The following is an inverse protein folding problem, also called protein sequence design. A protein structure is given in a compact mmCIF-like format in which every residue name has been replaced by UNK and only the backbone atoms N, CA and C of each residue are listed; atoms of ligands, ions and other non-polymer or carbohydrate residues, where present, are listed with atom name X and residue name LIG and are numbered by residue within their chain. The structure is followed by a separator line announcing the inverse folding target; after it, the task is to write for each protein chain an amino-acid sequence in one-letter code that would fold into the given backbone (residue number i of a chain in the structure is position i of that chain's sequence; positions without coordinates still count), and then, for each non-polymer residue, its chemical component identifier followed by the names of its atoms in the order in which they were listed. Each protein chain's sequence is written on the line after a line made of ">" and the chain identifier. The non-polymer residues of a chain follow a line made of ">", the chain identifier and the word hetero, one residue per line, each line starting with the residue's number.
data_IF_100474098482
#
_entry.id   IF_100474098482
#
_cell.length_a   1.000
_cell.length_b   1.000
_cell.length_c   1.000
_cell.angle_alpha   90.00
_cell.angle_beta   90.00
_cell.angle_gamma   90.00
#
_symmetry.space_group_name_H-M   'P 1'
#
loop_
_entity.id
_entity.type
_entity.pdbx_description
1 polymer ?
#
# COMPACT_ATOMS: atom_id res chain seq x y z
N UNK A 1 41.64 15.02 -3.73
CA UNK A 1 41.25 13.73 -3.94
C UNK A 1 41.02 13.08 -2.30
N UNK A 2 39.68 13.58 -2.03
CA UNK A 2 38.90 12.91 -0.94
C UNK A 2 38.27 12.03 -0.98
N UNK A 3 38.69 10.85 -0.99
CA UNK A 3 38.06 9.12 -0.87
C UNK A 3 36.87 9.01 0.32
N UNK A 4 36.35 9.69 0.22
CA UNK A 4 34.97 9.20 0.83
C UNK A 4 34.73 7.77 1.03
N UNK A 5 34.95 7.11 2.44
CA UNK A 5 34.59 5.85 2.66
C UNK A 5 33.59 5.62 2.36
N UNK A 6 33.30 4.63 1.88
CA UNK A 6 31.69 3.98 2.20
C UNK A 6 31.50 3.51 3.49
N UNK A 7 30.82 3.74 3.98
CA UNK A 7 31.24 3.06 5.92
C UNK A 7 29.66 2.01 5.36
N UNK A 8 30.23 0.49 5.69
CA UNK A 8 30.09 -0.27 6.64
C UNK A 8 28.52 -0.87 6.15
N UNK A 9 27.76 -0.96 5.60
CA UNK A 9 26.67 -1.89 5.57
C UNK A 9 26.87 -3.58 5.96
N UNK A 10 26.60 -3.23 7.74
CA UNK A 10 26.55 -4.20 8.95
C UNK A 10 25.67 -5.61 7.67
N UNK A 11 26.51 -6.73 7.41
CA UNK A 11 25.28 -7.36 7.22
C UNK A 11 24.05 -8.40 7.44
N UNK A 12 24.26 -7.98 9.05
CA UNK A 12 23.54 -8.27 10.01
C UNK A 12 22.03 -7.27 10.35
N UNK A 13 22.32 -5.89 8.94
CA UNK A 13 21.50 -4.70 10.22
C UNK A 13 20.21 -5.08 9.14
N UNK A 14 19.03 -6.21 9.97
CA UNK A 14 17.90 -5.80 9.84
C UNK A 14 16.81 -4.90 9.46
N UNK A 15 15.98 -4.77 8.15
CA UNK A 15 15.18 -3.76 7.79
C UNK A 15 14.03 -4.11 9.21
N UNK A 16 14.38 -2.73 10.02
CA UNK A 16 12.99 -2.94 10.95
C UNK A 16 12.54 -1.86 10.93
N UNK A 17 10.67 -2.40 10.69
CA UNK A 17 9.23 -1.82 10.16
C UNK A 17 8.14 -2.43 11.64
N UNK A 18 7.36 -1.63 11.97
CA UNK A 18 6.24 -2.21 12.76
C UNK A 18 5.05 -1.96 12.56
N UNK A 19 4.14 -2.23 13.12
CA UNK A 19 2.90 -2.00 12.65
C UNK A 19 2.12 -1.77 13.94
N UNK A 20 1.21 -1.06 14.26
CA UNK A 20 0.33 -0.36 15.16
C UNK A 20 -0.60 -2.02 15.66
N UNK A 21 -0.70 -2.22 17.02
CA UNK A 21 -1.04 -3.75 17.48
C UNK A 21 -2.32 -3.49 17.86
N UNK A 22 -2.92 -2.67 18.73
CA UNK A 22 -4.28 -2.15 19.14
C UNK A 22 -4.33 -0.91 18.24
N UNK A 23 -5.05 -0.95 17.11
CA UNK A 23 -5.99 -0.33 16.57
C UNK A 23 -7.04 -0.93 15.69
N UNK A 24 -8.21 -0.38 15.30
CA UNK A 24 -9.25 -0.62 14.14
C UNK A 24 -8.74 -0.91 12.99
N UNK A 25 -9.15 -2.51 12.74
CA UNK A 25 -8.35 -3.08 11.23
C UNK A 25 -9.77 -3.86 11.21
N UNK A 26 -9.64 -4.08 9.76
CA UNK A 26 -10.81 -4.81 9.07
C UNK A 26 -10.05 -6.45 9.22
N UNK A 27 -11.02 -7.46 9.77
CA UNK A 27 -10.24 -9.14 9.33
C UNK A 27 -10.31 -9.31 7.76
N UNK A 28 -9.29 -10.37 7.98
CA UNK A 28 -9.33 -10.91 6.44
C UNK A 28 -10.03 -11.20 6.38
N UNK A 29 -10.81 -12.31 6.66
CA UNK A 29 -12.13 -12.74 6.23
C UNK A 29 -13.05 -11.47 5.85
N UNK A 30 -13.34 -10.81 6.27
CA UNK A 30 -14.34 -9.69 5.78
C UNK A 30 -13.63 -8.78 4.74
N UNK A 31 -12.68 -8.54 4.63
CA UNK A 31 -11.96 -8.12 3.30
C UNK A 31 -12.61 -8.89 2.50
N UNK A 32 -12.08 -10.68 2.36
CA UNK A 32 -12.56 -11.47 1.33
C UNK A 32 -14.08 -11.53 1.14
N UNK A 33 -14.84 -11.35 1.91
CA UNK A 33 -16.16 -11.10 1.94
C UNK A 33 -16.84 -9.77 1.12
N UNK A 34 -16.15 -8.87 1.04
CA UNK A 34 -16.36 -7.90 0.42
C UNK A 34 -16.13 -7.59 -0.65
N UNK A 35 -15.11 -8.34 -1.10
CA UNK A 35 -14.56 -8.74 -2.29
C UNK A 35 -15.44 -9.36 -3.47
N UNK A 36 -16.08 -10.22 -2.72
CA UNK A 36 -17.31 -10.97 -3.57
C UNK A 36 -18.26 -10.38 -3.52
N UNK A 37 -18.80 -9.01 -2.81
CA UNK A 37 -19.83 -7.93 -2.49
C UNK A 37 -20.97 -8.19 -1.69
N UNK A 38 -20.45 -9.56 -0.82
CA UNK A 38 -20.93 -9.88 0.32
C UNK A 38 -20.53 -8.87 1.60
N UNK A 39 -21.65 -8.70 2.66
CA UNK A 39 -21.13 -7.92 3.70
C UNK A 39 -20.44 -8.12 4.55
N UNK A 40 -19.60 -7.09 5.00
CA UNK A 40 -18.60 -7.57 6.43
C UNK A 40 -19.53 -7.66 7.27
N UNK A 41 -19.01 -8.62 8.68
CA UNK A 41 -19.42 -8.51 9.62
C UNK A 41 -19.00 -7.35 10.73
N UNK A 42 -17.49 -7.07 10.63
CA UNK A 42 -17.19 -6.17 11.10
C UNK A 42 -17.89 -4.74 10.58
N UNK A 43 -18.19 -3.75 11.38
CA UNK A 43 -18.30 -2.26 10.86
C UNK A 43 -17.07 -1.50 10.48
N UNK A 44 -17.07 -0.89 8.73
CA UNK A 44 -16.17 0.06 8.77
C UNK A 44 -15.59 -0.89 7.77
N UNK A 45 -15.33 -1.74 7.71
CA UNK A 45 -14.49 -2.88 6.55
C UNK A 45 -14.71 -2.19 5.39
N UNK A 46 -15.68 -1.98 4.95
CA UNK A 46 -16.43 -1.28 3.10
C UNK A 46 -17.28 -0.16 3.49
N UNK A 47 -17.68 0.74 2.69
CA UNK A 47 -18.38 1.69 2.18
C UNK A 47 -19.01 1.60 1.07
N UNK A 48 -20.37 2.10 0.86
CA UNK A 48 -21.05 2.14 -0.26
C UNK A 48 -20.65 2.96 -1.48
N UNK A 49 -19.95 3.94 -1.40
CA UNK A 49 -19.05 4.48 -2.22
C UNK A 49 -17.98 4.40 -2.72
N UNK A 50 -17.09 3.40 -2.01
CA UNK A 50 -15.72 2.51 -2.19
C UNK A 50 -15.93 1.20 -2.58
N UNK A 51 -15.58 1.14 -3.43
CA UNK A 51 -16.22 -0.44 -4.42
C UNK A 51 -14.93 -0.65 -3.93
N UNK A 52 -15.51 -2.46 -3.31
CA UNK A 52 -14.39 -3.59 -3.02
C UNK A 52 -14.60 -4.53 -3.69
N UNK A 53 -15.94 -5.14 -4.85
CA UNK A 53 -16.20 -6.34 -5.33
C UNK A 53 -15.70 -6.05 -6.56
N UNK A 54 -14.62 -7.32 -6.47
CA UNK A 54 -13.71 -7.63 -7.76
C UNK A 54 -14.24 -8.66 -8.84
N UNK A 55 -14.27 -8.33 -10.29
CA UNK A 55 -14.40 -9.18 -11.21
C UNK A 55 -13.20 -10.40 -11.31
N UNK A 56 -13.47 -11.41 -12.10
CA UNK A 56 -12.82 -12.57 -12.29
C UNK A 56 -11.15 -12.32 -12.58
N UNK A 57 -10.84 -11.57 -13.37
CA UNK A 57 -9.66 -10.86 -14.12
C UNK A 57 -8.97 -9.99 -12.39
N UNK A 58 -9.56 -9.06 -11.93
CA UNK A 58 -9.25 -8.45 -10.33
C UNK A 58 -8.89 -9.62 -9.29
N UNK A 59 -10.16 -10.73 -9.53
CA UNK A 59 -10.11 -11.17 -8.10
C UNK A 59 -8.23 -12.43 -8.73
N UNK A 60 -8.25 -12.87 -9.80
CA UNK A 60 -6.67 -13.59 -10.51
C UNK A 60 -5.97 -12.61 -9.64
N UNK A 61 -5.69 -11.33 -9.96
CA UNK A 61 -4.65 -10.60 -9.82
C UNK A 61 -4.47 -10.46 -8.67
N UNK A 62 -5.78 -10.26 -7.44
CA UNK A 62 -5.30 -10.28 -6.45
C UNK A 62 -5.28 -11.75 -5.72
N UNK A 63 -5.50 -13.10 -6.11
CA UNK A 63 -4.76 -13.85 -5.72
C UNK A 63 -3.37 -14.02 -5.65
N UNK A 64 -2.82 -13.57 -6.78
CA UNK A 64 -1.43 -13.78 -7.53
C UNK A 64 -0.74 -12.90 -6.44
N UNK A 65 -1.18 -11.62 -5.87
CA UNK A 65 -0.42 -10.48 -5.08
C UNK A 65 -0.43 -10.88 -3.59
N UNK A 66 -1.48 -11.77 -3.45
CA UNK A 66 -1.72 -12.45 -1.90
C UNK A 66 0.00 -13.56 -1.90
N UNK A 67 -0.13 -14.23 -3.45
CA UNK A 67 1.27 -15.05 -3.07
C UNK A 67 2.37 -14.37 -3.35
N UNK A 68 3.13 -13.60 -4.01
CA UNK A 68 3.99 -12.91 -4.09
C UNK A 68 3.97 -11.62 -3.31
N UNK A 69 3.46 -11.32 -2.95
CA UNK A 69 2.91 -10.10 -1.56
C UNK A 69 3.40 -8.67 -1.99
N UNK A 70 3.28 -8.81 -3.74
CA UNK A 70 2.98 -7.42 -4.24
C UNK A 70 1.95 -7.57 -5.32
N UNK A 71 1.21 -6.51 -5.68
CA UNK A 71 0.24 -6.38 -6.39
C UNK A 71 0.50 -5.78 -7.60
N UNK A 72 0.53 -6.37 -8.82
CA UNK A 72 0.65 -5.99 -10.55
C UNK A 72 -0.59 -5.64 -10.80
N UNK A 73 -0.67 -4.25 -11.71
CA UNK A 73 -1.63 -3.70 -12.74
C UNK A 73 -0.82 -2.85 -13.64
N UNK A 74 -1.66 -3.16 -15.26
CA UNK A 74 -1.44 -2.21 -16.05
C UNK A 74 -1.96 -1.05 -16.04
N UNK A 75 -1.17 0.04 -16.20
CA UNK A 75 -1.36 1.58 -16.02
C UNK A 75 -1.50 1.93 -14.70
N UNK A 76 -2.20 2.65 -14.52
CA UNK A 76 -2.91 3.32 -12.81
C UNK A 76 -3.43 2.38 -12.37
N UNK A 77 -4.45 1.01 -12.97
CA UNK A 77 -5.16 0.50 -12.16
C UNK A 77 -6.87 1.10 -12.02
N UNK A 78 -6.91 2.65 -12.62
CA UNK A 78 -7.85 3.20 -12.85
C UNK A 78 -8.77 2.84 -14.03
N UNK A 79 -10.33 2.55 -13.68
CA UNK A 79 -10.77 1.88 -14.70
C UNK A 79 -11.82 2.72 -14.84
N UNK A 80 -11.71 3.80 -15.90
CA UNK A 80 -13.14 4.56 -16.57
C UNK A 80 -14.26 4.60 -16.30
N UNK A 81 -14.84 3.07 -16.66
CA UNK A 81 -16.07 2.22 -16.86
C UNK A 81 -17.04 2.76 -15.58
N UNK A 82 -15.59 2.13 -14.85
CA UNK A 82 -16.12 2.11 -13.44
C UNK A 82 -16.33 3.33 -12.31
N UNK A 83 -15.20 4.35 -12.93
CA UNK A 83 -14.65 5.58 -12.09
C UNK A 83 -13.98 5.25 -10.52
N UNK A 84 -13.13 4.04 -10.50
CA UNK A 84 -12.93 3.69 -9.07
C UNK A 84 -11.94 2.58 -9.57
N UNK A 85 -11.65 2.16 -7.98
CA UNK A 85 -10.14 1.22 -8.19
C UNK A 85 -10.81 -0.10 -7.63
N UNK A 86 -11.54 -0.84 -7.47
CA UNK A 86 -11.69 -1.81 -6.21
C UNK A 86 -10.82 -2.94 -6.26
N UNK A 87 -9.71 -3.22 -7.01
CA UNK A 87 -8.34 -4.17 -6.69
C UNK A 87 -7.28 -3.07 -6.29
N UNK A 88 -7.35 -2.33 -6.19
CA UNK A 88 -6.14 -1.40 -5.21
C UNK A 88 -7.24 -1.28 -4.14
N UNK A 89 -8.20 -1.00 -3.76
CA UNK A 89 -8.87 -0.70 -2.25
C UNK A 89 -9.02 -1.84 -1.53
N UNK A 90 -9.16 -3.20 -2.32
CA UNK A 90 -9.48 -4.64 -1.52
C UNK A 90 -7.58 -5.27 -0.87
N UNK A 91 -6.80 -4.63 -2.32
CA UNK A 91 -5.46 -4.71 -1.43
C UNK A 91 -4.95 -4.19 -0.61
N UNK A 92 -5.23 -2.97 -0.49
CA UNK A 92 -5.04 -1.85 0.27
C UNK A 92 -5.68 -2.36 1.65
N UNK A 93 -6.80 -2.36 1.79
CA UNK A 93 -7.70 -3.42 3.00
C UNK A 93 -6.70 -4.26 3.56
N UNK A 94 -6.46 -5.69 2.27
CA UNK A 94 -5.77 -6.40 3.15
C UNK A 94 -4.57 -6.60 3.58
N UNK A 95 -4.16 -5.59 2.81
CA UNK A 95 -2.25 -4.74 3.67
C UNK A 95 -3.04 -4.54 5.07
N UNK A 96 -4.01 -3.63 5.24
CA UNK A 96 -4.37 -3.27 6.79
C UNK A 96 -4.97 -4.24 7.40
N UNK A 97 -5.66 -4.96 7.20
CA UNK A 97 -5.96 -6.34 7.69
C UNK A 97 -4.85 -6.79 8.57
N UNK A 98 -3.35 -7.45 7.45
CA UNK A 98 -2.43 -7.65 7.79
C UNK A 98 -1.12 -6.97 8.33
N UNK A 99 -1.91 -5.60 8.91
CA UNK A 99 -0.77 -4.62 9.22
C UNK A 99 0.81 -4.69 8.59
N UNK A 100 0.67 -4.70 7.03
CA UNK A 100 2.02 -4.74 6.40
C UNK A 100 1.81 -3.98 5.87
N UNK A 101 3.11 -3.10 4.96
CA UNK A 101 3.17 -2.31 3.62
C UNK A 101 2.28 -2.84 2.17
N UNK A 102 1.71 -1.84 1.70
CA UNK A 102 0.74 -2.56 0.27
C UNK A 102 2.14 -2.27 -0.36
N UNK A 103 2.23 -3.02 -1.17
CA UNK A 103 3.30 -2.46 -2.67
C UNK A 103 2.93 -2.98 -3.79
N UNK A 104 2.67 -2.13 -4.50
CA UNK A 104 2.10 -2.49 -6.07
C UNK A 104 2.87 -1.71 -7.16
N UNK A 105 3.26 -2.58 -8.08
CA UNK A 105 3.83 -2.51 -9.55
C UNK A 105 2.83 -2.40 -10.50
N UNK A 106 2.98 -0.81 -10.98
CA UNK A 106 2.20 -0.32 -12.25
C UNK A 106 2.86 -0.52 -13.03
N UNK A 107 2.39 -1.31 -14.37
CA UNK A 107 3.17 -1.30 -15.66
C UNK A 107 2.62 -0.58 -16.44
N UNK A 108 3.93 0.21 -17.48
CA UNK A 108 3.84 0.51 -18.23
C UNK A 108 3.37 0.17 -19.76
N UNK A 109 3.33 0.87 -20.62
CA UNK A 109 2.86 0.26 -21.65
C UNK A 109 4.27 -0.22 -22.36
N UNK A 110 5.10 0.44 -22.25
CA UNK A 110 6.85 -0.26 -22.97
C UNK A 110 7.53 -0.75 -22.08
N UNK A 111 6.98 -0.86 -20.63
CA UNK A 111 8.44 -1.27 -19.74
C UNK A 111 9.52 -1.44 -19.08
N UNK A 112 9.61 -0.06 -20.11
CA UNK A 112 10.24 0.71 -19.13
C UNK A 112 10.59 2.11 -18.37
N UNK A 113 9.02 2.38 -17.88
CA UNK A 113 8.60 3.28 -17.34
C UNK A 113 7.27 2.38 -16.38
N UNK A 114 7.81 1.16 -15.79
CA UNK A 114 7.17 0.68 -14.73
C UNK A 114 6.91 1.60 -13.31
N UNK A 115 6.38 1.85 -12.41
CA UNK A 115 6.35 2.61 -11.11
C UNK A 115 5.82 1.20 -10.36
N UNK A 116 7.20 1.25 -9.06
CA UNK A 116 6.97 0.26 -7.80
C UNK A 116 6.18 1.64 -6.76
N UNK A 117 5.26 1.14 -5.94
CA UNK A 117 4.69 2.21 -4.96
C UNK A 117 4.64 1.09 -3.77
N UNK A 118 5.39 1.95 -2.62
CA UNK A 118 4.79 1.23 -1.76
C UNK A 118 4.52 2.16 -0.30
N UNK A 119 3.27 1.84 0.02
CA UNK A 119 1.69 2.58 0.81
C UNK A 119 2.58 2.01 2.03
N UNK A 120 2.92 2.97 3.33
CA UNK A 120 2.97 2.72 4.68
C UNK A 120 2.06 2.98 5.21
N UNK A 121 0.64 3.39 4.99
CA UNK A 121 -0.37 3.81 5.71
C UNK A 121 -0.94 2.47 6.23
N UNK A 122 -1.04 1.22 5.63
CA UNK A 122 -1.26 0.14 6.25
C UNK A 122 -0.49 -0.59 7.72
N UNK A 123 0.67 0.33 8.19
CA UNK A 123 1.09 0.22 9.35
C UNK A 123 0.55 1.13 10.00
N UNK A 124 -0.37 2.30 10.37
CA UNK A 124 -0.79 3.13 11.17
C UNK A 124 0.03 3.37 12.01
N UNK A 125 1.53 3.78 11.65
CA UNK A 125 2.44 4.43 12.70
C UNK A 125 2.74 5.73 11.71
N UNK A 126 2.23 6.61 11.96
CA UNK A 126 2.22 7.79 10.88
C UNK A 126 3.52 8.78 11.72
N UNK A 127 3.95 8.75 12.65
CA UNK A 127 5.17 9.30 13.47
C UNK A 127 6.67 8.08 12.80
N UNK A 128 6.22 7.27 12.34
CA UNK A 128 7.51 5.90 11.72
C UNK A 128 7.36 6.46 10.56
N UNK A 129 6.71 6.79 9.50
CA UNK A 129 7.04 6.81 8.27
C UNK A 129 8.31 6.94 8.01
N UNK A 130 8.34 8.61 7.70
CA UNK A 130 9.27 8.97 7.61
C UNK A 130 10.77 8.03 7.77
N UNK A 131 11.06 7.73 8.90
CA UNK A 131 12.21 6.94 9.57
C UNK A 131 12.08 5.50 8.67
N UNK A 132 10.83 4.80 7.92
CA UNK A 132 10.93 3.53 7.29
C UNK A 132 11.34 3.86 5.98
N UNK A 133 10.48 4.98 5.62
CA UNK A 133 11.10 5.40 4.10
C UNK A 133 12.47 5.22 4.19
N UNK A 134 13.33 6.30 4.71
CA UNK A 134 14.61 6.55 4.53
C UNK A 134 15.29 5.20 4.54
N UNK A 135 15.55 4.35 5.67
CA UNK A 135 15.50 3.09 5.87
C UNK A 135 15.23 2.36 4.86
N UNK A 136 14.53 2.21 4.01
CA UNK A 136 14.11 1.29 2.82
C UNK A 136 14.61 1.78 1.68
N UNK A 137 15.03 3.36 1.44
CA UNK A 137 15.55 3.57 0.38
C UNK A 137 17.43 3.14 0.84
N UNK A 138 17.66 3.52 1.79
CA UNK A 138 18.89 3.39 1.99
C UNK A 138 19.57 1.74 2.02
N UNK A 139 18.31 0.86 2.00
CA UNK A 139 18.36 -0.62 1.93
C UNK A 139 18.15 -1.18 0.39
N UNK A 140 17.91 -0.06 0.06
CA UNK A 140 17.35 -0.21 -1.52
C UNK A 140 18.39 0.09 -2.24
N UNK A 141 18.86 0.96 -1.77
CA UNK A 141 20.20 1.54 -2.97
C UNK A 141 19.02 2.12 -3.91
N UNK A 142 18.27 2.69 -4.36
CA UNK A 142 17.92 3.20 -5.21
C UNK A 142 16.88 4.17 -4.70
N UNK A 143 17.54 5.39 -5.32
CA UNK A 143 16.60 6.41 -5.01
C UNK A 143 15.51 6.75 -5.84
N UNK A 144 14.20 7.30 -5.05
CA UNK A 144 12.59 7.31 -5.23
C UNK A 144 12.70 8.63 -5.82
N UNK A 145 11.47 9.06 -6.79
CA UNK A 145 10.77 9.75 -7.25
C UNK A 145 11.00 11.37 -6.52
N UNK A 146 11.11 12.31 -7.21
CA UNK A 146 11.49 13.38 -5.92
C UNK A 146 10.03 13.39 -5.69
N UNK A 147 9.32 14.15 -4.56
CA UNK A 147 7.99 14.23 -3.89
C UNK A 147 7.00 13.11 -3.45
N UNK A 148 7.94 12.39 -2.88
CA UNK A 148 7.40 10.86 -1.83
C UNK A 148 6.95 11.70 -0.51
N UNK A 149 5.91 12.50 -0.78
CA UNK A 149 5.12 13.30 0.85
C UNK A 149 3.34 13.37 0.28
N UNK A 150 2.90 13.34 1.28
CA UNK A 150 1.41 13.19 1.29
C UNK A 150 0.79 14.08 0.22
N UNK A 151 1.19 14.95 -0.18
CA UNK A 151 1.52 16.42 -0.72
C UNK A 151 1.17 16.34 -2.41
N UNK A 152 1.63 15.05 -3.40
CA UNK A 152 1.89 15.49 -4.50
C UNK A 152 1.31 14.12 -5.57
N UNK A 153 0.29 13.76 -4.50
CA UNK A 153 -1.40 12.99 -5.51
C UNK A 153 -1.98 14.00 -5.54
N UNK A 154 -2.33 14.31 -7.09
CA UNK A 154 -3.27 15.34 -7.77
C UNK A 154 -4.96 15.26 -7.34
N UNK A 155 -5.12 15.58 -5.94
CA UNK A 155 -6.12 15.45 -4.68
C UNK A 155 -7.63 16.36 -6.04
N UNK A 156 -7.23 16.19 -7.33
CA UNK A 156 -8.81 17.01 -7.90
C UNK A 156 -9.57 16.29 -7.86
N UNK A 157 -10.23 15.05 -7.06
CA UNK A 157 -11.23 14.81 -7.04
C UNK A 157 -11.26 13.50 -6.17
N UNK A 158 -11.31 13.77 -4.62
CA UNK A 158 -11.20 13.71 -3.56
C UNK A 158 -12.28 14.39 -2.46
N UNK A 159 -12.80 15.78 -3.38
CA UNK A 159 -13.56 16.67 -2.13
C UNK A 159 -14.55 16.19 -1.92
N UNK A 160 -15.39 15.20 -2.30
CA UNK A 160 -16.61 14.98 -2.15
C UNK A 160 -17.24 14.43 -1.31
N UNK A 161 -16.54 14.14 -0.13
CA UNK A 161 -16.55 13.02 0.88
C UNK A 161 -16.67 13.71 2.50
N UNK A 162 -16.30 15.29 2.01
CA UNK A 162 -16.73 15.97 3.54
C UNK A 162 -17.85 16.46 4.22
N UNK A 163 -18.90 15.82 4.09
CA UNK A 163 -20.03 15.47 5.35
C UNK A 163 -20.30 14.29 5.62
N UNK A 164 -19.18 13.99 6.95
CA UNK A 164 -19.37 13.79 8.05
C UNK A 164 -19.21 14.62 9.44
N UNK A 165 -20.09 14.12 10.04
CA UNK A 165 -20.09 14.80 11.35
C UNK A 165 -19.18 14.81 12.40
N UNK A 166 -18.32 16.54 12.52
CA UNK A 166 -17.28 16.08 12.99
C UNK A 166 -17.57 15.41 14.66
N UNK A 167 -17.65 14.70 15.23
CA UNK A 167 -18.08 13.97 16.91
C UNK A 167 -16.67 14.59 17.40
N UNK A 168 -16.79 15.36 18.41
CA UNK A 168 -15.67 15.86 19.29
C UNK A 168 -15.41 14.81 20.26
N UNK A 169 -14.23 13.74 20.05
CA UNK A 169 -13.93 13.07 20.82
C UNK A 169 -11.92 12.81 19.91
N UNK A 170 -11.51 12.61 20.84
CA UNK A 170 -9.84 12.35 20.87
C UNK A 170 -9.34 11.33 20.30
N UNK A 171 -9.45 11.07 18.92
CA UNK A 171 -9.31 9.91 18.27
C UNK A 171 -8.70 10.37 17.36
N UNK A 172 -7.31 9.32 17.89
CA UNK A 172 -6.35 9.51 16.42
C UNK A 172 -6.91 8.70 15.73
N UNK A 173 -7.07 9.17 13.98
CA UNK A 173 -7.79 8.68 13.30
C UNK A 173 -6.70 7.54 12.55
N UNK A 174 -5.65 7.14 12.95
CA UNK A 174 -5.00 6.69 12.37
C UNK A 174 -5.77 4.86 13.74
N UNK A 175 -5.98 5.37 14.97
CA UNK A 175 -6.59 4.57 15.45
C UNK A 175 -8.02 4.15 15.15
N UNK A 176 -8.83 4.48 14.72
CA UNK A 176 -10.08 4.63 14.85
C UNK A 176 -10.77 4.19 13.47
N UNK A 177 -9.96 4.66 12.20
CA UNK A 177 -10.68 4.77 11.11
C UNK A 177 -10.47 3.94 10.44
N UNK A 178 -11.17 3.46 9.06
CA UNK A 178 -11.14 2.68 8.52
C UNK A 178 -9.45 3.36 6.96
N UNK A 179 -8.76 1.91 6.35
CA UNK A 179 -7.94 2.56 5.67
C UNK A 179 -8.30 3.64 4.36
N UNK A 180 -9.94 3.04 3.98
CA UNK A 180 -9.72 4.02 2.56
C UNK A 180 -10.13 6.14 3.06
N UNK A 181 -10.19 5.91 4.37
CA UNK A 181 -10.48 7.11 4.79
C UNK A 181 -9.06 7.36 5.22
N UNK A 182 -7.76 7.02 5.68
CA UNK A 182 -6.48 7.80 5.40
C UNK A 182 -5.84 7.97 4.51
N UNK A 183 -5.11 9.21 4.53
CA UNK A 183 -4.21 9.40 3.38
C UNK A 183 -3.28 8.36 3.88
N UNK A 184 -2.65 7.96 1.53
CA UNK A 184 -1.77 7.35 1.93
C UNK A 184 -0.51 7.55 1.84
N UNK A 185 0.70 7.31 2.69
CA UNK A 185 2.09 7.70 2.90
C UNK A 185 3.17 6.88 2.20
N UNK A 186 3.39 7.36 0.83
CA UNK A 186 3.71 6.80 -0.53
C UNK A 186 5.13 6.84 -1.11
N UNK A 187 5.99 5.56 -1.31
CA UNK A 187 7.67 5.96 -1.37
C UNK A 187 7.41 5.37 -3.14
N UNK A 188 7.59 5.66 -4.02
CA UNK A 188 7.92 5.36 -5.54
C UNK A 188 8.96 5.34 -6.04
N UNK A 189 9.23 4.77 -7.29
CA UNK A 189 10.63 4.52 -7.91
C UNK A 189 9.65 4.39 -9.17
N UNK A 190 10.71 4.97 -10.59
CA UNK A 190 10.00 4.26 -11.62
C UNK A 190 11.65 3.73 -12.30
N UNK A 191 10.64 2.04 -12.89
CA UNK A 191 12.47 1.66 -12.91
C UNK A 191 11.85 1.12 -14.73
N UNK A 192 12.96 -0.03 -15.36
CA UNK A 192 12.61 -1.08 -15.90
C UNK A 192 11.46 -2.15 -15.49
N UNK A 193 10.80 -2.76 -16.33
CA UNK A 193 10.04 -3.91 -15.54
C UNK A 193 10.50 -4.94 -15.29
N UNK A 194 12.34 -5.63 -15.36
CA UNK A 194 12.79 -6.39 -14.73
C UNK A 194 13.36 -5.91 -13.49
N UNK A 195 13.50 -4.58 -12.94
CA UNK A 195 14.01 -3.77 -11.94
C UNK A 195 13.20 -3.56 -11.74
N UNK A 196 12.20 -3.00 -11.38
CA UNK A 196 10.63 -3.40 -10.83
C UNK A 196 10.75 -3.96 -10.42
N UNK A 197 10.24 -5.39 -10.92
CA UNK A 197 9.80 -6.68 -10.45
C UNK A 197 10.64 -7.11 -9.58
N UNK A 198 12.21 -7.19 -9.34
CA UNK A 198 13.02 -7.42 -8.96
C UNK A 198 12.90 -6.31 -7.45
N UNK A 199 12.97 -5.42 -7.21
CA UNK A 199 12.42 -4.39 -6.37
C UNK A 199 11.12 -4.62 -5.38
N UNK A 200 10.08 -5.06 -6.49
CA UNK A 200 8.61 -5.28 -5.37
C UNK A 200 9.10 -7.00 -4.61
N UNK A 201 10.18 -7.76 -5.33
CA UNK A 201 9.83 -8.89 -4.70
C UNK A 201 11.08 -8.93 -3.22
N UNK A 202 12.13 -7.70 -3.60
CA UNK A 202 12.97 -7.37 -2.49
C UNK A 202 11.96 -7.11 -1.26
N UNK A 203 11.53 -6.19 -1.94
CA UNK A 203 10.23 -5.32 -0.15
C UNK A 203 9.24 -5.92 0.23
N UNK A 204 8.66 -7.28 -0.96
CA UNK A 204 7.76 -8.07 -0.52
C UNK A 204 8.30 -8.72 1.07
N UNK A 205 10.11 -9.21 0.49
CA UNK A 205 10.39 -10.01 1.84
C UNK A 205 10.73 -9.06 2.85
N UNK A 206 11.24 -8.06 2.47
CA UNK A 206 11.32 -7.16 3.96
C UNK A 206 10.59 -6.67 4.02
N UNK A 207 8.90 -5.99 3.97
CA UNK A 207 8.11 -6.24 4.79
C UNK A 207 6.97 -7.27 5.32
N UNK A 208 7.82 -8.00 4.77
CA UNK A 208 6.86 -9.30 4.63
C UNK A 208 5.27 -9.69 4.32
N UNK A 209 5.07 -9.49 3.22
CA UNK A 209 3.61 -8.93 2.79
C UNK A 209 3.45 -10.43 1.99
N UNK A 210 4.38 -11.35 1.52
CA UNK A 210 4.37 -12.79 1.27
C UNK A 210 3.22 -13.30 2.14
N UNK A 211 2.07 -13.56 2.11
CA UNK A 211 1.16 -14.81 2.49
C UNK A 211 1.93 -16.47 2.37
N UNK A 212 2.34 -16.72 3.38
CA UNK A 212 2.41 -17.96 3.69
C UNK A 212 1.34 -19.22 3.31
N UNK A 213 1.09 -19.74 2.88
CA UNK A 213 0.07 -20.83 2.64
C UNK A 213 -0.16 -21.81 4.35
N UNK A 214 -1.12 -21.48 4.92
CA UNK A 214 -1.51 -21.94 5.88
C UNK A 214 -1.70 -23.40 5.46
#
# INVERSE_FOLDING_TARGET
>A
CLSSKNENTDPNHQFLWRSRQKCWRPDISDVERISFGKPAKKKGTGSRGVPHRLNEDERFLFDQARKKGFLEVIGSGWRPQRREAPLLNTYRNLCDARGRAGIVLHKGSTGMDDKVLVDLSPLRLPETFQAVMEECVQTVQIQPLAGTSSDDVNVGELEAWNDVERTEENDDPWETRPIYQLSPFLISWVLPRSEAKALSKKLADMFQTIEVKA
#
